data_IF_408119604481
#
_entry.id   IF_408119604481
#
_cell.length_a   1.000
_cell.length_b   1.000
_cell.length_c   1.000
_cell.angle_alpha   90.00
_cell.angle_beta   90.00
_cell.angle_gamma   90.00
#
_symmetry.space_group_name_H-M   'P 1'
#
loop_
_entity.id
_entity.type
_entity.pdbx_description
1 polymer ?
#
# COMPACT_ATOMS: atom_id res chain seq x y z
N UNK A 1 19.24 14.35 6.29
CA UNK A 1 18.81 13.69 7.65
C UNK A 1 17.56 13.63 7.75
N UNK A 2 16.75 14.68 7.41
CA UNK A 2 14.62 15.19 7.68
C UNK A 2 14.91 13.55 6.32
N UNK A 3 14.87 14.33 5.30
CA UNK A 3 14.50 12.95 4.41
C UNK A 3 14.66 11.34 4.74
N UNK A 4 16.02 10.53 5.02
CA UNK A 4 16.43 9.54 5.25
C UNK A 4 15.44 9.29 6.64
N UNK A 5 15.46 10.23 7.74
CA UNK A 5 14.06 9.99 8.70
C UNK A 5 12.63 9.18 8.32
N UNK A 6 12.30 10.14 7.45
CA UNK A 6 10.38 10.19 6.72
C UNK A 6 10.84 9.16 6.02
N UNK A 7 11.37 8.90 5.48
CA UNK A 7 11.86 7.59 4.54
C UNK A 7 11.68 6.05 4.96
N UNK A 8 12.57 6.19 6.06
CA UNK A 8 12.75 5.00 7.17
C UNK A 8 11.14 4.70 7.76
N UNK A 9 10.64 5.82 8.02
CA UNK A 9 9.03 5.76 8.52
C UNK A 9 8.31 5.18 7.35
N UNK A 10 8.36 5.97 6.55
CA UNK A 10 7.50 5.25 5.28
C UNK A 10 7.73 3.67 5.33
N UNK A 11 9.11 3.37 5.17
CA UNK A 11 9.30 2.10 4.89
C UNK A 11 8.31 0.92 5.80
N UNK A 12 8.88 1.68 7.14
CA UNK A 12 8.12 0.54 8.47
C UNK A 12 6.91 0.78 8.30
N UNK A 13 6.05 2.04 7.91
CA UNK A 13 5.08 1.80 7.72
C UNK A 13 3.99 1.19 6.73
N UNK A 14 4.28 1.24 5.28
CA UNK A 14 4.46 0.38 4.50
C UNK A 14 4.43 -1.08 4.92
N UNK A 15 5.71 -1.54 5.48
CA UNK A 15 5.88 -2.82 5.85
C UNK A 15 4.70 -3.57 6.32
N UNK A 16 4.16 -2.54 7.49
CA UNK A 16 3.44 -3.21 8.66
C UNK A 16 1.64 -3.22 7.57
N UNK A 17 1.50 -2.27 7.16
CA UNK A 17 0.15 -2.25 6.33
C UNK A 17 0.21 -3.39 5.10
N UNK A 18 0.92 -3.20 4.59
CA UNK A 18 1.90 -4.60 3.39
C UNK A 18 1.52 -5.85 3.81
N UNK A 19 2.37 -6.10 5.30
CA UNK A 19 2.40 -7.33 5.63
C UNK A 19 1.39 -7.90 5.79
N UNK A 20 0.33 -7.04 6.55
CA UNK A 20 -0.98 -7.08 7.16
C UNK A 20 -1.63 -7.82 5.65
N UNK A 21 -1.51 -7.17 4.73
CA UNK A 21 -2.35 -7.81 3.41
C UNK A 21 -1.72 -8.93 2.94
N UNK A 22 -0.35 -9.88 2.77
CA UNK A 22 0.08 -10.47 2.70
C UNK A 22 -0.16 -11.50 3.60
N UNK A 23 -0.55 -11.06 4.94
CA UNK A 23 -0.43 -12.31 5.91
C UNK A 23 -2.02 -12.56 5.91
N UNK A 24 -3.21 -11.47 5.66
CA UNK A 24 -4.78 -11.81 5.65
C UNK A 24 -4.63 -12.72 4.27
N UNK A 25 -4.76 -12.33 2.76
CA UNK A 25 -4.90 -12.97 1.75
C UNK A 25 -3.89 -14.43 1.44
N UNK A 26 -2.80 -14.45 1.72
CA UNK A 26 -1.88 -15.71 1.45
C UNK A 26 -2.40 -16.81 2.86
N UNK A 27 -2.35 -16.30 4.42
CA UNK A 27 -2.58 -17.45 5.15
C UNK A 27 -4.34 -17.29 5.85
N UNK A 28 -4.64 -16.23 6.52
CA UNK A 28 -5.47 -16.16 7.16
C UNK A 28 -6.81 -16.31 6.74
N UNK A 29 -7.07 -16.17 5.09
CA UNK A 29 -8.35 -16.10 4.21
C UNK A 29 -8.49 -17.98 4.13
N UNK A 30 -7.42 -18.52 4.26
CA UNK A 30 -7.33 -20.28 4.19
C UNK A 30 -7.82 -20.90 4.80
N UNK A 31 -7.62 -20.30 6.57
CA UNK A 31 -8.04 -21.21 7.63
C UNK A 31 -9.01 -21.82 7.75
N UNK A 32 -9.54 -21.08 7.12
CA UNK A 32 -11.46 -21.90 6.87
C UNK A 32 -11.45 -22.82 6.42
N UNK A 33 -10.57 -23.53 5.34
CA UNK A 33 -10.33 -25.00 4.82
C UNK A 33 -9.73 -26.17 5.93
N UNK A 34 -9.50 -25.38 7.42
CA UNK A 34 -8.76 -26.41 8.25
C UNK A 34 -9.53 -26.50 9.32
N UNK A 35 -10.23 -25.27 9.58
CA UNK A 35 -11.23 -24.71 10.42
C UNK A 35 -12.93 -24.87 10.32
N UNK A 36 -13.53 -25.13 12.11
CA UNK A 36 -14.94 -25.08 11.57
C UNK A 36 -14.93 -23.61 11.55
N UNK A 37 -16.35 -23.39 11.23
CA UNK A 37 -16.63 -21.76 11.33
C UNK A 37 -16.39 -21.25 12.47
N UNK A 38 -16.53 -21.89 13.65
CA UNK A 38 -16.73 -21.13 14.90
C UNK A 38 -15.29 -20.46 15.42
N UNK A 39 -14.12 -21.84 15.13
CA UNK A 39 -13.28 -22.04 15.22
C UNK A 39 -12.40 -20.92 14.66
N UNK A 40 -12.57 -20.61 13.10
CA UNK A 40 -12.12 -19.44 12.58
C UNK A 40 -12.40 -18.60 13.03
N UNK A 41 -13.85 -18.17 12.81
CA UNK A 41 -14.41 -16.70 13.10
C UNK A 41 -13.39 -15.99 14.63
N UNK A 42 -13.53 -16.83 16.07
CA UNK A 42 -12.46 -16.80 17.20
C UNK A 42 -11.21 -16.32 16.87
N UNK A 43 -10.42 -17.45 16.02
CA UNK A 43 -9.02 -17.50 15.78
C UNK A 43 -8.90 -15.95 14.75
N UNK A 44 -10.03 -15.42 13.88
CA UNK A 44 -9.87 -14.73 12.94
C UNK A 44 -10.06 -13.37 13.95
N UNK A 45 -11.19 -12.99 14.97
CA UNK A 45 -10.89 -12.04 15.83
C UNK A 45 -10.06 -11.50 16.49
N UNK A 46 -9.53 -12.77 17.46
CA UNK A 46 -8.27 -12.71 18.19
C UNK A 46 -6.92 -11.85 17.33
N UNK A 47 -7.25 -12.14 16.14
CA UNK A 47 -5.93 -11.50 15.37
C UNK A 47 -6.40 -10.16 14.60
N UNK A 48 -7.81 -9.67 14.45
CA UNK A 48 -8.62 -8.68 13.85
C UNK A 48 -8.92 -7.58 14.71
N UNK A 49 -8.68 -7.86 16.43
CA UNK A 49 -8.71 -7.06 17.61
C UNK A 49 -7.29 -6.21 17.50
N UNK A 50 -6.10 -6.57 17.54
CA UNK A 50 -4.97 -6.03 17.54
C UNK A 50 -4.43 -5.29 15.85
N UNK A 51 -4.91 -6.11 14.93
CA UNK A 51 -4.78 -5.14 13.74
C UNK A 51 -5.33 -4.09 13.48
N UNK A 52 -6.91 -4.03 13.86
CA UNK A 52 -7.45 -2.59 13.62
C UNK A 52 -7.10 -1.43 14.79
N UNK A 53 -6.02 -2.00 15.63
CA UNK A 53 -5.95 -0.58 16.33
C UNK A 53 -4.24 -0.49 15.82
N UNK A 54 -3.51 -1.20 14.78
CA UNK A 54 -2.19 -0.99 14.58
C UNK A 54 -1.88 -0.52 12.44
N UNK A 55 -3.05 -1.44 12.39
CA UNK A 55 -2.92 -1.23 10.37
C UNK A 55 -3.80 -0.13 9.92
N UNK A 56 -4.61 0.77 10.25
CA UNK A 56 -5.29 1.65 9.89
C UNK A 56 -4.30 3.03 10.03
N UNK A 57 -3.36 3.03 11.47
CA UNK A 57 -2.32 4.15 11.95
C UNK A 57 -1.27 4.03 10.81
N UNK A 58 -0.62 2.91 10.83
CA UNK A 58 -0.05 2.81 9.50
C UNK A 58 0.43 3.16 8.51
N UNK A 59 -1.19 3.13 7.85
CA UNK A 59 -1.64 3.82 6.31
C UNK A 59 -1.87 4.79 6.30
N UNK A 60 -2.34 5.67 7.57
CA UNK A 60 -2.13 6.44 7.79
C UNK A 60 -0.50 7.55 7.41
N UNK A 61 0.29 6.93 8.65
CA UNK A 61 1.58 7.43 8.11
C UNK A 61 2.26 7.12 7.20
N UNK A 62 1.94 6.17 6.29
CA UNK A 62 2.23 5.90 5.14
C UNK A 62 2.07 6.48 3.88
N UNK A 63 0.84 6.95 4.09
CA UNK A 63 -0.04 7.94 3.16
C UNK A 63 0.69 9.33 3.54
N UNK A 64 0.92 10.07 4.42
CA UNK A 64 1.40 11.42 4.56
C UNK A 64 2.94 11.61 4.30
N UNK A 65 3.67 10.58 4.91
CA UNK A 65 5.30 10.09 4.29
C UNK A 65 5.36 10.48 3.11
N UNK A 66 4.76 9.32 2.69
CA UNK A 66 4.38 9.02 1.04
C UNK A 66 4.47 10.40 0.12
N UNK A 67 3.36 10.93 1.13
CA UNK A 67 2.83 12.20 0.27
C UNK A 67 4.26 13.14 0.19
N UNK A 68 4.87 13.43 0.85
CA UNK A 68 6.40 14.66 1.51
C UNK A 68 7.58 13.77 0.98
N UNK A 69 7.48 12.62 0.47
CA UNK A 69 8.86 11.86 -0.13
C UNK A 69 8.34 12.11 -1.27
N UNK A 70 6.95 12.29 -2.00
CA UNK A 70 7.19 12.58 -3.70
C UNK A 70 7.32 14.35 -4.02
N UNK A 71 7.17 15.03 -3.06
CA UNK A 71 7.26 16.08 -2.91
C UNK A 71 9.12 16.22 -3.43
N UNK A 72 9.72 16.03 -2.41
CA UNK A 72 10.89 15.19 -2.30
C UNK A 72 11.79 15.13 -3.89
N UNK A 73 11.22 13.76 -4.40
CA UNK A 73 12.13 13.14 -5.59
C UNK A 73 11.06 13.99 -6.37
N UNK A 74 9.83 14.04 -6.96
CA UNK A 74 8.74 14.69 -8.00
C UNK A 74 9.90 15.57 -9.33
N UNK A 75 10.56 15.86 -8.64
CA UNK A 75 11.54 17.47 -9.49
C UNK A 75 10.73 17.81 -10.63
N UNK A 76 11.41 18.89 -11.13
CA UNK A 76 11.01 19.29 -12.18
C UNK A 76 10.21 19.44 -13.55
N UNK A 77 9.28 19.65 -14.41
CA UNK A 77 8.79 18.86 -15.21
C UNK A 77 9.29 19.46 -16.50
N UNK A 78 10.20 18.93 -17.22
CA UNK A 78 10.78 19.58 -18.61
C UNK A 78 9.65 19.82 -19.68
N UNK A 79 10.17 20.82 -20.02
CA UNK A 79 9.51 21.17 -21.76
C UNK A 79 8.43 20.49 -22.65
N UNK A 80 9.09 19.29 -22.37
CA UNK A 80 9.42 17.85 -23.28
C UNK A 80 8.11 17.26 -22.73
N UNK A 81 7.35 17.14 -21.60
CA UNK A 81 6.67 16.33 -20.46
C UNK A 81 7.56 16.10 -19.28
N UNK A 82 6.67 15.12 -18.53
CA UNK A 82 7.00 14.18 -17.62
C UNK A 82 7.80 13.08 -18.71
N UNK A 83 9.14 12.97 -17.39
CA UNK A 83 10.00 11.48 -17.61
C UNK A 83 9.01 10.26 -17.13
N UNK A 84 9.70 8.84 -18.08
CA UNK A 84 9.52 7.68 -17.33
C UNK A 84 9.41 7.64 -15.69
N UNK A 85 9.97 8.20 -15.22
CA UNK A 85 10.14 8.49 -13.79
C UNK A 85 8.99 8.46 -12.94
N UNK A 86 9.01 10.15 -13.59
CA UNK A 86 7.89 11.02 -12.97
C UNK A 86 6.26 10.55 -13.23
N UNK A 87 6.32 9.60 -14.54
CA UNK A 87 5.17 8.80 -14.93
C UNK A 87 5.09 7.68 -13.68
N UNK A 88 5.78 6.59 -14.09
CA UNK A 88 5.60 5.52 -12.65
C UNK A 88 5.67 6.01 -11.59
N UNK A 89 6.12 6.54 -11.07
CA UNK A 89 5.81 7.62 -9.51
C UNK A 89 4.35 8.32 -9.15
N UNK A 90 4.01 9.11 -10.40
CA UNK A 90 2.59 9.80 -9.87
C UNK A 90 1.85 8.44 -9.93
N UNK A 91 1.52 7.50 -11.01
CA UNK A 91 0.54 6.35 -10.75
C UNK A 91 1.06 5.33 -9.59
N UNK A 92 2.26 5.16 -8.82
CA UNK A 92 2.55 5.09 -7.62
C UNK A 92 1.94 6.00 -6.50
N UNK A 93 1.79 7.00 -7.15
CA UNK A 93 1.37 7.80 -5.68
C UNK A 93 -0.26 7.73 -6.12
N UNK A 94 -0.68 7.92 -6.81
CA UNK A 94 -2.24 7.48 -7.44
C UNK A 94 -2.90 6.36 -6.63
N UNK A 95 -2.19 5.29 -6.68
CA UNK A 95 -2.58 3.90 -6.02
C UNK A 95 -2.24 4.11 -4.52
N UNK A 96 -1.36 4.55 -3.91
CA UNK A 96 -0.94 4.53 -2.75
C UNK A 96 -2.13 5.95 -2.24
N UNK A 97 -2.62 6.87 -2.51
CA UNK A 97 -3.51 7.68 -2.42
C UNK A 97 -4.79 7.09 -1.83
N UNK A 98 -5.36 6.12 -3.59
CA UNK A 98 -6.17 5.51 -3.36
C UNK A 98 -6.43 4.22 -2.03
N UNK A 99 -5.46 3.42 -1.70
CA UNK A 99 -5.19 2.67 -0.47
C UNK A 99 -5.91 3.80 0.58
N UNK A 100 -4.91 5.06 0.99
CA UNK A 100 -5.20 5.58 1.67
C UNK A 100 -6.74 6.41 2.20
N UNK A 101 -7.14 6.68 1.23
CA UNK A 101 -8.29 7.32 0.89
C UNK A 101 -9.69 6.31 1.50
N UNK A 102 -9.10 4.76 1.34
CA UNK A 102 -9.67 3.52 1.31
C UNK A 102 -9.84 3.22 2.97
N UNK A 103 -8.51 3.45 3.47
CA UNK A 103 -8.46 3.45 4.56
C UNK A 103 -8.51 4.25 5.91
N UNK A 104 -8.64 5.00 5.61
CA UNK A 104 -9.34 6.50 6.21
C UNK A 104 -11.07 6.63 6.03
N UNK A 105 -11.17 6.40 5.39
CA UNK A 105 -13.06 5.80 4.95
C UNK A 105 -13.20 4.54 6.16
N UNK A 106 -12.80 3.76 5.83
CA UNK A 106 -12.74 2.71 6.64
C UNK A 106 -12.88 3.08 8.20
N UNK A 107 -11.69 3.82 9.00
CA UNK A 107 -11.71 4.20 10.04
C UNK A 107 -12.40 5.24 10.39
N UNK A 108 -12.73 6.46 9.47
CA UNK A 108 -13.73 7.53 10.11
C UNK A 108 -15.63 7.28 9.89
N UNK A 109 -15.35 6.18 9.09
CA UNK A 109 -16.75 6.34 8.59
C UNK A 109 -17.43 4.61 8.53
N UNK A 110 -16.51 3.68 9.11
CA UNK A 110 -16.85 2.39 9.04
C UNK A 110 -16.95 1.77 7.98
N UNK A 111 -16.96 0.32 7.97
CA UNK A 111 -16.92 -0.43 6.44
C UNK A 111 -18.20 -0.52 5.78
N UNK A 112 -17.92 0.22 4.73
CA UNK A 112 -18.89 0.76 3.96
C UNK A 112 -19.30 -1.40 2.65
N UNK A 113 -20.29 -1.36 2.67
CA UNK A 113 -20.49 -2.56 2.12
C UNK A 113 -20.30 -2.85 0.47
N UNK A 114 -20.41 -2.19 0.24
CA UNK A 114 -20.44 -1.37 -1.42
C UNK A 114 -18.89 -1.80 -2.22
N UNK A 115 -17.81 -0.79 -1.07
CA UNK A 115 -16.73 -0.68 -1.64
C UNK A 115 -15.34 -1.64 -0.72
N UNK A 116 -15.68 -2.24 0.30
CA UNK A 116 -14.52 -2.71 1.31
C UNK A 116 -14.97 -4.18 2.24
N UNK A 117 -15.39 -4.96 0.72
CA UNK A 117 -16.08 -6.65 1.27
C UNK A 117 -14.60 -7.20 1.09
N UNK A 118 -13.53 -6.75 0.78
CA UNK A 118 -12.29 -8.04 0.39
C UNK A 118 -11.05 -7.34 0.81
N UNK A 119 -9.84 -7.83 1.15
CA UNK A 119 -8.50 -7.55 0.74
C UNK A 119 -7.55 -7.83 -0.35
N UNK A 120 -8.47 -8.51 -1.06
CA UNK A 120 -7.38 -8.84 -2.33
C UNK A 120 -7.39 -7.91 -3.52
N UNK A 121 -8.25 -6.94 -3.48
CA UNK A 121 -7.63 -5.70 -4.42
C UNK A 121 -6.93 -4.65 -3.37
N UNK A 122 -7.04 -4.08 -1.81
CA UNK A 122 -6.27 -3.48 -1.59
C UNK A 122 -4.73 -4.38 -1.96
N UNK A 123 -4.21 -5.77 -1.60
CA UNK A 123 -3.40 -6.76 -1.89
C UNK A 123 -2.63 -6.61 -3.09
N UNK A 124 -3.73 -6.94 -4.48
CA UNK A 124 -3.27 -6.56 -5.62
C UNK A 124 -2.97 -5.30 -5.90
N UNK A 125 -3.02 -4.30 -5.22
CA UNK A 125 -2.72 -2.58 -5.67
C UNK A 125 -1.56 -2.68 -4.99
N UNK A 126 -1.02 -3.06 -3.68
CA UNK A 126 0.40 -3.25 -2.47
C UNK A 126 1.31 -3.98 -3.74
N UNK A 127 0.73 -4.95 -4.63
CA UNK A 127 2.10 -5.90 -5.39
C UNK A 127 2.20 -5.05 -6.67
N UNK A 128 1.28 -4.63 -7.12
CA UNK A 128 1.74 -3.43 -8.27
C UNK A 128 2.45 -2.52 -7.74
N UNK A 129 2.68 -2.08 -6.67
CA UNK A 129 3.08 -0.85 -6.33
C UNK A 129 4.64 -1.32 -6.02
N UNK A 130 4.74 -2.31 -5.53
CA UNK A 130 5.72 -3.06 -5.14
C UNK A 130 6.61 -3.57 -6.55
N UNK A 131 5.80 -3.54 -7.85
CA UNK A 131 6.51 -4.19 -9.29
C UNK A 131 6.88 -2.36 -9.73
N UNK A 132 5.94 -1.47 -9.48
CA UNK A 132 6.18 -0.50 -10.47
C UNK A 132 7.52 0.31 -9.25
N UNK A 133 7.58 0.24 -8.24
CA UNK A 133 9.15 0.62 -7.17
C UNK A 133 10.19 -0.20 -7.80
N UNK A 134 10.46 -1.10 -8.53
CA UNK A 134 11.48 -2.17 -9.24
C UNK A 134 11.91 -1.11 -10.56
N UNK A 135 10.49 -0.99 -11.02
CA UNK A 135 10.30 -0.51 -12.45
C UNK A 135 10.74 1.25 -13.08
N UNK A 136 10.60 1.63 -12.01
CA UNK A 136 11.35 3.15 -11.59
C UNK A 136 12.55 3.09 -12.12
N UNK A 137 13.30 2.99 -11.70
CA UNK A 137 14.96 3.01 -12.36
C UNK A 137 15.12 2.18 -13.65
N UNK A 138 14.42 1.64 -14.27
CA UNK A 138 14.66 1.28 -15.16
C UNK A 138 14.28 1.90 -16.79
N UNK A 139 15.26 2.17 -17.05
CA UNK A 139 15.31 3.13 -18.29
C UNK A 139 15.29 2.19 -19.66
N UNK A 140 14.04 2.27 -20.09
CA UNK A 140 13.22 1.57 -21.30
C UNK A 140 13.53 2.09 -22.47
N UNK A 141 14.40 3.68 -22.54
CA UNK A 141 15.16 3.66 -23.53
C UNK A 141 16.06 3.15 -24.11
N UNK A 142 16.60 2.60 -23.31
CA UNK A 142 18.41 1.59 -23.65
C UNK A 142 17.82 0.35 -24.14
N UNK A 143 16.76 -0.14 -23.51
CA UNK A 143 16.41 -1.15 -24.51
C UNK A 143 16.08 -1.62 -25.91
N UNK A 144 15.37 -0.25 -26.13
CA UNK A 144 14.46 -0.11 -27.27
C UNK A 144 15.61 0.15 -28.68
N UNK A 145 16.94 0.40 -28.07
CA UNK A 145 18.41 0.87 -28.74
C UNK A 145 19.49 0.10 -29.13
N UNK A 146 18.67 -1.07 -29.22
CA UNK A 146 19.46 -2.29 -29.22
C UNK A 146 18.92 -3.44 -30.14
#
# INVERSE_FOLDING_TARGET
>A
MLYTIIHTIHIFAVFVYGGFLFTDNLFMTKMKQTLSEEEHTKAREAIMMHVRKVVPKALIVAVLSGMYLFTQVFGEIAPDGLSTFQIALSIKAFLGLWLGFRGVNQVFFGIQPWVFKSHLFPFILVIIIIFLSQFMFLDFTSLLAQ
#
